data_IF_454231135239
#
_entry.id   IF_454231135239
#
_cell.length_a   1.000
_cell.length_b   1.000
_cell.length_c   1.000
_cell.angle_alpha   90.00
_cell.angle_beta   90.00
_cell.angle_gamma   90.00
#
_symmetry.space_group_name_H-M   'P 1'
#
loop_
_entity.id
_entity.type
_entity.pdbx_description
1 polymer ?
#
# COMPACT_ATOMS: atom_id res chain seq x y z
N UNK A 1 40.27 26.09 -11.78
CA UNK A 1 39.70 26.59 -10.76
C UNK A 1 40.79 27.06 -9.35
N UNK A 2 40.22 27.73 -8.38
CA UNK A 2 41.20 29.15 -7.54
C UNK A 2 41.03 27.65 -6.33
N UNK A 3 41.77 27.68 -5.17
CA UNK A 3 41.99 27.15 -4.24
C UNK A 3 41.15 27.20 -3.28
N UNK A 4 40.06 28.43 -3.14
CA UNK A 4 38.86 28.40 -2.80
C UNK A 4 37.47 27.74 -3.03
N UNK A 5 37.92 27.63 -4.52
CA UNK A 5 36.69 26.76 -5.31
C UNK A 5 36.98 25.37 -4.81
N UNK A 6 38.02 24.75 -4.60
CA UNK A 6 38.81 23.45 -4.64
C UNK A 6 38.18 22.89 -2.53
N UNK A 7 38.38 24.15 -1.56
CA UNK A 7 38.25 23.88 -0.46
C UNK A 7 36.05 24.44 -0.07
N UNK A 8 35.86 24.79 -0.79
CA UNK A 8 34.29 24.77 -1.04
C UNK A 8 34.01 23.32 -1.10
N UNK A 9 34.56 23.06 -2.63
CA UNK A 9 33.99 21.05 -2.96
C UNK A 9 34.41 20.43 -1.73
N UNK A 10 35.74 20.82 -1.59
CA UNK A 10 36.13 19.05 -0.51
C UNK A 10 35.13 19.30 1.30
N UNK A 11 34.65 20.41 0.97
CA UNK A 11 33.72 20.69 2.48
C UNK A 11 32.11 20.43 1.82
N UNK A 12 31.66 20.56 0.79
CA UNK A 12 30.38 19.73 0.16
C UNK A 12 30.51 18.35 0.59
N UNK A 13 31.65 17.76 -0.33
CA UNK A 13 32.27 16.54 -0.04
C UNK A 13 32.06 15.51 1.61
N UNK A 14 32.75 16.56 2.23
CA UNK A 14 32.85 16.54 3.23
C UNK A 14 31.60 16.19 4.26
N UNK A 15 30.74 17.27 4.01
CA UNK A 15 29.36 17.19 4.91
C UNK A 15 28.69 16.08 3.79
N UNK A 16 28.24 16.16 2.63
CA UNK A 16 27.52 14.95 1.96
C UNK A 16 28.24 13.40 2.89
N UNK A 17 29.26 13.39 2.91
CA UNK A 17 30.21 11.96 3.47
C UNK A 17 29.64 11.61 4.99
N UNK A 18 29.43 12.96 5.30
CA UNK A 18 28.90 12.82 6.70
C UNK A 18 27.49 12.08 6.91
N UNK A 19 26.44 13.21 6.07
CA UNK A 19 25.01 12.98 6.17
C UNK A 19 24.89 11.67 5.51
N UNK A 20 25.25 11.50 4.85
CA UNK A 20 25.39 9.83 4.40
C UNK A 20 25.53 8.77 5.13
N UNK A 21 26.42 8.72 6.30
CA UNK A 21 27.28 7.84 7.21
C UNK A 21 25.62 8.23 8.24
N UNK A 22 25.64 9.39 8.98
CA UNK A 22 24.21 9.29 10.08
C UNK A 22 23.07 8.82 9.24
N UNK A 23 22.77 8.57 7.99
CA UNK A 23 21.59 8.55 7.83
C UNK A 23 21.51 6.94 7.76
N UNK A 24 22.75 6.30 7.28
CA UNK A 24 22.82 5.10 7.14
C UNK A 24 23.44 4.06 8.84
N UNK A 25 23.66 5.06 9.63
CA UNK A 25 23.30 4.72 11.16
C UNK A 25 21.94 4.70 11.52
N UNK A 26 21.31 5.71 11.35
CA UNK A 26 19.85 5.97 11.96
C UNK A 26 19.37 4.97 11.06
N UNK A 27 19.02 4.46 10.26
CA UNK A 27 18.59 3.25 9.26
C UNK A 27 18.67 1.87 9.69
N UNK A 28 20.02 1.70 10.14
CA UNK A 28 20.11 0.52 10.98
C UNK A 28 20.02 0.19 12.26
N UNK A 29 19.41 1.93 13.08
CA UNK A 29 18.93 1.32 14.15
C UNK A 29 17.62 1.59 14.22
N UNK A 30 16.56 1.81 12.94
CA UNK A 30 15.23 1.65 13.18
C UNK A 30 14.75 0.44 12.93
N UNK A 31 13.79 0.16 13.70
CA UNK A 31 12.93 -1.60 13.47
C UNK A 31 11.92 -0.87 12.54
N UNK A 32 11.56 -1.23 11.60
CA UNK A 32 9.89 -1.13 11.02
C UNK A 32 8.98 -2.14 11.34
N UNK A 33 7.73 -1.45 11.92
CA UNK A 33 6.41 -2.82 12.01
C UNK A 33 5.67 -2.19 10.75
N UNK A 34 5.25 -3.01 10.28
CA UNK A 34 4.25 -2.80 9.01
C UNK A 34 3.20 -3.92 9.21
N UNK A 35 1.86 -2.91 9.82
CA UNK A 35 0.59 -3.17 9.77
C UNK A 35 -0.50 -3.50 8.86
N UNK A 36 -0.30 -5.01 9.33
CA UNK A 36 -1.36 -6.01 8.08
C UNK A 36 -2.35 -6.60 8.14
N UNK A 37 -3.11 -5.92 9.31
CA UNK A 37 -3.84 -7.42 10.32
C UNK A 37 -5.31 -6.92 9.79
N UNK A 38 -5.60 -5.52 9.11
CA UNK A 38 -6.80 -4.81 9.21
C UNK A 38 -7.88 -5.93 8.17
N UNK A 39 -9.33 -5.45 8.53
CA UNK A 39 -10.21 -6.79 7.59
C UNK A 39 -10.80 -6.20 6.27
N UNK A 40 -10.17 -4.81 6.13
CA UNK A 40 -10.37 -4.43 4.77
C UNK A 40 -11.70 -4.38 4.46
N UNK A 41 -12.70 -4.49 5.08
CA UNK A 41 -13.99 -4.55 4.67
C UNK A 41 -15.30 -4.16 3.33
N UNK A 42 -14.27 -2.43 3.27
CA UNK A 42 -14.45 -1.33 1.95
C UNK A 42 -14.56 -2.73 0.58
N UNK A 43 -13.42 -3.13 0.43
CA UNK A 43 -12.90 -3.64 -0.76
C UNK A 43 -14.16 -5.17 -0.84
N UNK A 44 -15.32 -5.50 -0.49
CA UNK A 44 -16.09 -6.45 -0.43
C UNK A 44 -15.17 -7.80 -1.20
N UNK A 45 -15.35 -8.10 -1.65
CA UNK A 45 -15.49 -9.49 -2.43
C UNK A 45 -13.47 -10.01 -2.57
N UNK A 46 -13.11 -8.71 -3.11
CA UNK A 46 -11.82 -9.02 -2.97
C UNK A 46 -10.80 -8.95 -1.89
N UNK A 47 -11.28 -8.65 -0.76
CA UNK A 47 -10.76 -9.25 0.91
C UNK A 47 -11.60 -10.29 1.32
N UNK A 48 -12.91 -11.27 0.73
CA UNK A 48 -13.35 -12.16 1.70
C UNK A 48 -12.80 -13.40 1.94
N UNK A 49 -11.19 -13.42 0.89
CA UNK A 49 -10.24 -14.55 1.45
C UNK A 49 -8.89 -13.89 1.52
N UNK A 50 -8.80 -12.88 1.50
CA UNK A 50 -7.46 -12.38 1.85
C UNK A 50 -7.63 -10.97 2.48
N UNK A 51 -6.36 -10.49 3.15
CA UNK A 51 -5.75 -9.18 4.10
C UNK A 51 -5.95 -8.15 3.01
N UNK A 52 -6.55 -7.18 3.43
CA UNK A 52 -6.49 -6.33 2.20
C UNK A 52 -4.76 -5.72 1.59
N UNK A 53 -3.76 -5.78 2.26
CA UNK A 53 -2.28 -6.17 2.07
C UNK A 53 -1.69 -7.11 0.78
N UNK A 54 -2.98 -7.71 0.65
CA UNK A 54 -2.24 -9.48 -0.10
C UNK A 54 -2.96 -9.34 -1.50
N UNK A 55 -4.41 -8.08 -1.42
CA UNK A 55 -4.53 -7.88 -2.69
C UNK A 55 -4.06 -7.52 -3.78
N UNK A 56 -3.69 -8.26 -4.89
CA UNK A 56 -3.28 -7.66 -6.48
C UNK A 56 -3.19 -6.42 -6.50
N UNK A 57 -1.62 -5.67 -7.43
CA UNK A 57 -1.96 -4.36 -7.76
C UNK A 57 -1.19 -4.19 -8.48
N UNK A 58 -1.62 -3.16 -9.92
CA UNK A 58 -0.80 -2.59 -11.23
C UNK A 58 -0.49 -4.38 -11.88
N UNK A 59 -1.22 -5.01 -11.86
CA UNK A 59 -0.39 -5.88 -13.07
C UNK A 59 0.24 -6.75 -12.45
N UNK A 60 0.91 -6.72 -11.27
CA UNK A 60 2.01 -7.77 -10.51
C UNK A 60 2.16 -7.53 -9.30
N UNK A 61 2.21 -6.81 -8.57
CA UNK A 61 2.78 -6.50 -7.23
C UNK A 61 1.20 -6.67 -6.40
N UNK A 62 1.59 -7.00 -5.20
CA UNK A 62 0.85 -6.40 -4.02
C UNK A 62 0.64 -5.50 -3.10
N UNK A 63 -0.59 -5.14 -2.79
CA UNK A 63 -0.51 -3.43 -2.50
C UNK A 63 0.95 -3.50 -1.21
N UNK A 64 0.75 -4.61 -0.44
CA UNK A 64 1.95 -4.38 0.66
C UNK A 64 3.33 -4.75 0.53
N UNK A 65 3.40 -4.18 -0.81
CA UNK A 65 5.09 -5.12 -1.67
C UNK A 65 5.52 -3.78 -1.58
N UNK A 66 4.55 -1.86 -1.96
CA UNK A 66 4.90 -0.83 -1.78
C UNK A 66 5.97 -0.56 -1.06
N UNK A 67 4.88 -0.64 0.20
CA UNK A 67 5.61 -0.52 1.97
C UNK A 67 6.88 -1.12 2.20
N UNK A 68 6.90 -2.50 1.72
CA UNK A 68 8.28 -2.88 2.24
C UNK A 68 8.86 -2.75 1.01
N UNK A 69 9.12 -2.40 -0.56
CA UNK A 69 9.89 -2.05 -1.12
C UNK A 69 11.02 -0.34 -0.96
N UNK A 70 9.70 0.33 -0.60
CA UNK A 70 10.00 1.94 0.19
C UNK A 70 10.82 1.15 1.91
N UNK A 71 11.12 0.30 2.01
CA UNK A 71 12.30 0.19 3.56
C UNK A 71 12.89 -0.03 2.78
N UNK A 72 13.42 -0.98 1.87
CA UNK A 72 14.38 -1.72 1.41
C UNK A 72 15.12 -0.48 0.61
N UNK A 73 14.18 0.10 -0.53
CA UNK A 73 14.93 1.31 -0.92
C UNK A 73 15.60 2.40 -0.15
N UNK A 74 15.35 2.32 1.06
CA UNK A 74 15.28 3.37 1.69
C UNK A 74 16.67 2.68 2.70
N UNK A 75 16.98 1.49 2.38
CA UNK A 75 18.26 1.20 3.45
C UNK A 75 17.50 0.51 4.81
N UNK A 76 16.30 0.40 4.99
CA UNK A 76 15.84 -0.51 6.14
C UNK A 76 15.96 -1.78 5.84
N UNK A 77 16.11 -2.77 7.26
CA UNK A 77 16.26 -3.95 6.91
C UNK A 77 15.49 -5.25 7.78
N UNK A 78 15.54 -4.43 8.69
CA UNK A 78 14.92 -4.82 10.26
C UNK A 78 13.67 -5.01 10.10
N UNK A 79 12.48 -5.82 9.73
CA UNK A 79 11.04 -5.46 9.27
C UNK A 79 10.19 -6.26 9.76
N UNK A 80 9.23 -6.21 11.06
CA UNK A 80 8.46 -7.19 11.48
C UNK A 80 6.98 -6.53 10.18
N UNK A 81 6.20 -7.54 10.44
CA UNK A 81 5.00 -7.59 9.64
C UNK A 81 3.71 -8.15 10.50
N UNK A 82 3.13 -7.39 10.79
CA UNK A 82 2.33 -7.60 12.10
C UNK A 82 0.68 -7.93 11.06
N UNK A 83 0.50 -9.06 11.38
CA UNK A 83 -0.85 -9.77 10.86
C UNK A 83 -1.71 -10.60 11.60
N UNK A 84 -3.06 -10.63 10.79
CA UNK A 84 -4.18 -10.85 11.48
C UNK A 84 -5.16 -11.59 11.07
N UNK A 85 -6.04 -10.90 10.30
CA UNK A 85 -7.25 -11.26 9.47
C UNK A 85 -6.73 -11.87 8.33
N UNK A 86 -7.39 -12.91 7.61
CA UNK A 86 -7.56 -13.63 6.53
C UNK A 86 -5.60 -13.61 6.31
N UNK A 87 -5.23 -13.95 7.03
CA UNK A 87 -3.18 -13.47 7.17
C UNK A 87 -3.05 -14.72 5.90
N UNK A 88 -2.89 -16.00 5.90
CA UNK A 88 -2.36 -16.97 4.84
C UNK A 88 -1.88 -16.48 3.61
N UNK A 89 -2.94 -16.08 2.69
CA UNK A 89 -2.35 -15.34 1.37
C UNK A 89 -1.56 -14.49 1.48
N UNK A 90 -0.86 -13.84 2.55
CA UNK A 90 -0.36 -12.79 2.80
C UNK A 90 1.05 -13.37 3.08
N UNK A 91 0.75 -14.18 4.48
CA UNK A 91 1.96 -14.76 4.79
C UNK A 91 2.35 -15.59 3.67
N UNK A 92 2.06 -16.41 2.67
CA UNK A 92 2.46 -17.51 1.72
C UNK A 92 3.12 -15.91 0.50
N UNK A 93 2.93 -15.28 0.46
CA UNK A 93 3.64 -14.19 -0.27
C UNK A 93 4.65 -13.26 0.40
N UNK A 94 4.48 -12.94 1.20
CA UNK A 94 6.11 -12.70 1.79
C UNK A 94 6.93 -13.80 2.20
N UNK A 95 6.81 -14.55 2.67
CA UNK A 95 7.56 -15.98 2.38
C UNK A 95 8.33 -16.04 1.39
N UNK A 96 7.74 -15.68 -0.36
CA UNK A 96 8.06 -15.93 -1.30
C UNK A 96 9.12 -14.91 -1.94
N UNK A 97 8.49 -13.66 -1.75
CA UNK A 97 8.94 -12.41 -2.26
C UNK A 97 9.96 -12.02 -1.16
N UNK A 98 10.00 -12.23 0.14
CA UNK A 98 10.86 -11.06 0.71
C UNK A 98 11.50 -11.96 1.69
N UNK A 99 11.92 -13.08 1.34
CA UNK A 99 13.21 -14.36 1.99
C UNK A 99 14.42 -13.82 1.41
N UNK A 100 14.76 -13.19 0.64
CA UNK A 100 15.97 -12.65 -0.06
C UNK A 100 16.81 -11.93 0.89
N UNK A 101 16.53 -11.32 2.44
CA UNK A 101 17.62 -10.72 3.35
C UNK A 101 18.58 -11.61 4.02
N UNK A 102 19.36 -11.33 4.34
CA UNK A 102 20.39 -12.22 5.33
C UNK A 102 20.28 -12.18 6.97
N UNK A 103 19.64 -13.00 7.53
CA UNK A 103 19.33 -12.83 9.25
C UNK A 103 20.71 -12.90 9.71
N UNK A 104 22.21 -13.29 9.22
CA UNK A 104 23.07 -13.67 9.64
C UNK A 104 23.72 -12.46 9.81
N UNK A 105 23.54 -11.27 9.36
CA UNK A 105 23.71 -10.02 9.29
C UNK A 105 22.88 -9.08 10.08
N UNK A 106 21.28 -9.40 10.92
CA UNK A 106 20.55 -8.96 11.43
C UNK A 106 19.72 -8.25 10.41
N UNK A 107 19.26 -8.29 9.09
CA UNK A 107 18.58 -8.13 7.82
C UNK A 107 17.63 -9.48 8.02
N UNK A 108 16.23 -8.94 8.03
CA UNK A 108 14.77 -9.83 7.99
C UNK A 108 13.57 -9.13 7.60
N UNK A 109 12.52 -9.95 6.82
CA UNK A 109 11.30 -9.83 7.24
C UNK A 109 11.11 -10.83 7.81
N UNK A 110 10.50 -9.86 9.40
CA UNK A 110 9.91 -10.99 9.91
C UNK A 110 8.43 -10.99 10.09
N UNK A 111 7.35 -11.98 9.80
CA UNK A 111 6.01 -12.11 10.30
C UNK A 111 5.86 -12.15 11.78
N UNK A 112 4.91 -11.29 12.21
CA UNK A 112 4.07 -11.25 13.90
C UNK A 112 3.12 -11.68 13.51
N UNK A 113 2.99 -12.98 13.31
CA UNK A 113 0.69 -12.82 13.21
C UNK A 113 0.34 -12.76 15.11
N UNK A 114 -0.59 -12.24 14.58
CA UNK A 114 -2.01 -12.11 16.47
C UNK A 114 -1.16 -13.57 17.11
N UNK A 115 -1.51 -13.32 17.92
CA UNK A 115 -1.52 -14.32 19.19
C UNK A 115 -1.85 -14.23 20.50
N UNK A 116 -2.56 -15.21 21.02
CA UNK A 116 -3.42 -15.05 22.41
C UNK A 116 -2.23 -15.05 23.40
N UNK A 117 -1.59 -13.83 23.71
CA UNK A 117 -0.33 -14.11 24.21
C UNK A 117 -0.15 -13.41 25.70
N UNK A 118 -1.27 -12.26 25.40
CA UNK A 118 -1.86 -11.51 26.84
C UNK A 118 -3.23 -11.88 26.85
N UNK A 119 -4.07 -13.22 27.32
CA UNK A 119 -5.38 -13.23 27.90
C UNK A 119 -5.86 -14.39 26.31
N UNK A 120 -7.28 -14.34 25.62
CA UNK A 120 -7.75 -15.00 24.82
C UNK A 120 -8.17 -14.12 23.91
N UNK A 121 -8.14 -12.16 23.78
CA UNK A 121 -7.99 -11.86 22.37
C UNK A 121 -6.99 -11.53 21.87
N UNK A 122 -7.13 -11.62 20.80
CA UNK A 122 -6.45 -10.90 19.36
C UNK A 122 -6.07 -9.61 19.69
N UNK A 123 -5.40 -9.10 18.74
CA UNK A 123 -4.92 -7.68 19.02
C UNK A 123 -6.53 -6.92 18.85
N UNK A 124 -6.40 -5.51 19.71
CA UNK A 124 -7.53 -5.07 19.76
C UNK A 124 -7.54 -4.09 18.88
N UNK A 125 -6.53 -3.09 18.73
CA UNK A 125 -6.18 -2.05 18.13
C UNK A 125 -4.66 -2.07 17.21
N UNK A 126 -4.36 -0.91 16.52
CA UNK A 126 -3.26 -1.08 16.16
C UNK A 126 -1.62 -0.66 16.92
N UNK A 127 -2.15 -0.33 18.51
CA UNK A 127 -1.98 0.28 19.57
C UNK A 127 -1.31 -0.57 19.96
N UNK A 128 -2.31 -1.87 20.68
CA UNK A 128 -2.22 -3.03 21.03
C UNK A 128 -1.53 -4.17 20.45
N UNK A 129 -1.32 -3.99 19.12
CA UNK A 129 -0.66 -4.76 18.14
C UNK A 129 0.91 -5.23 18.51
N UNK A 130 1.23 -3.54 18.55
CA UNK A 130 2.65 -3.36 19.03
C UNK A 130 3.05 -3.51 20.58
N UNK A 131 1.79 -3.26 21.57
CA UNK A 131 1.85 -3.74 22.96
C UNK A 131 2.35 -4.86 22.83
N UNK A 132 1.63 -5.82 22.58
CA UNK A 132 1.89 -7.85 22.23
C UNK A 132 2.87 -7.89 21.90
N UNK A 133 3.81 -7.30 20.92
CA UNK A 133 5.05 -7.61 20.85
C UNK A 133 6.08 -6.73 21.11
N UNK A 134 5.93 -6.01 22.25
CA UNK A 134 7.04 -5.23 23.02
C UNK A 134 8.68 -6.25 23.20
N UNK A 135 8.23 -7.12 23.39
CA UNK A 135 9.43 -7.95 23.92
C UNK A 135 10.03 -8.25 23.05
N UNK A 136 9.50 -8.60 21.86
CA UNK A 136 10.16 -8.51 20.43
C UNK A 136 10.72 -7.60 19.70
N UNK A 137 9.85 -6.57 19.77
CA UNK A 137 10.68 -5.22 19.72
C UNK A 137 12.21 -4.92 20.96
N UNK A 138 11.91 -5.38 21.66
CA UNK A 138 12.86 -5.18 23.00
C UNK A 138 13.97 -6.11 22.34
N UNK A 139 14.06 -7.19 21.75
CA UNK A 139 15.44 -8.07 21.63
C UNK A 139 15.85 -7.25 20.49
N UNK A 140 15.57 -6.60 19.74
CA UNK A 140 16.12 -5.60 18.80
C UNK A 140 16.92 -4.78 19.27
N UNK A 141 16.32 -4.18 20.12
CA UNK A 141 17.26 -3.21 21.52
C UNK A 141 17.47 -1.62 19.54
N UNK A 142 16.07 -1.09 18.98
CA UNK A 142 16.18 -0.47 18.13
C UNK A 142 16.18 1.15 18.86
N UNK A 143 16.90 1.95 18.40
CA UNK A 143 16.99 3.49 18.60
C UNK A 143 15.29 4.00 18.59
N UNK A 144 14.90 3.56 16.79
CA UNK A 144 14.09 4.48 16.53
C UNK A 144 12.75 3.22 16.05
N UNK A 145 11.72 3.22 15.80
CA UNK A 145 10.61 2.14 15.71
C UNK A 145 9.97 3.66 14.66
N UNK A 146 9.62 2.60 13.64
CA UNK A 146 9.21 2.86 12.04
C UNK A 146 7.68 2.52 12.24
N UNK A 147 6.36 2.85 12.29
CA UNK A 147 5.23 2.70 11.87
C UNK A 147 4.02 2.61 10.52
N UNK A 148 4.36 1.74 9.73
CA UNK A 148 3.92 1.79 8.72
C UNK A 148 2.42 0.69 8.48
N UNK A 149 1.44 1.82 7.59
CA UNK A 149 0.20 0.70 6.93
C UNK A 149 0.53 0.15 5.90
N UNK A 150 0.74 -0.99 5.90
CA UNK A 150 0.93 -2.08 4.64
C UNK A 150 -0.39 -1.75 3.54
N UNK A 151 -1.25 -1.30 3.51
CA UNK A 151 -2.71 -0.98 2.75
C UNK A 151 -2.11 0.56 1.88
N UNK A 152 -1.19 1.21 1.75
CA UNK A 152 -1.40 2.48 0.82
C UNK A 152 0.01 1.96 -0.70
N UNK A 153 -0.57 2.83 -1.98
CA UNK A 153 0.03 2.79 -2.47
C UNK A 153 0.91 4.19 -2.99
N UNK A 154 2.22 4.23 -2.72
CA UNK A 154 3.02 4.99 -2.79
C UNK A 154 4.42 4.88 -3.03
N UNK A 155 5.40 5.86 -3.31
CA UNK A 155 6.46 5.61 -3.03
C UNK A 155 7.65 6.75 -2.18
N UNK A 156 8.22 6.10 -1.82
CA UNK A 156 8.29 7.00 -0.63
C UNK A 156 10.00 6.59 -0.53
N UNK A 157 10.85 7.65 0.11
CA UNK A 157 12.63 7.20 0.94
C UNK A 157 11.85 7.71 2.16
N UNK A 158 11.82 6.64 3.27
CA UNK A 158 12.12 6.68 4.55
C UNK A 158 13.04 7.51 4.73
N UNK A 159 14.13 7.39 4.59
CA UNK A 159 15.78 8.41 5.34
C UNK A 159 15.56 9.27 5.56
N UNK A 160 14.90 10.11 4.86
CA UNK A 160 14.51 11.28 4.42
C UNK A 160 13.76 11.90 5.95
N UNK A 161 12.35 10.96 6.18
CA UNK A 161 11.60 11.29 7.21
C UNK A 161 12.72 10.92 8.62
N UNK A 162 12.96 9.98 8.41
CA UNK A 162 14.13 9.73 9.59
C UNK A 162 15.02 10.18 10.10
N UNK A 163 15.58 11.22 9.08
CA UNK A 163 16.65 12.29 9.55
C UNK A 163 15.81 13.26 9.61
N UNK A 164 14.92 13.77 9.22
CA UNK A 164 14.11 14.69 9.97
C UNK A 164 13.91 14.58 11.29
N UNK A 165 13.24 13.33 11.84
CA UNK A 165 12.81 12.85 13.33
C UNK A 165 14.41 13.35 13.98
N UNK A 166 15.05 12.96 13.59
CA UNK A 166 16.33 12.73 14.88
C UNK A 166 16.75 14.31 14.40
N UNK A 167 17.13 15.32 13.76
CA UNK A 167 17.55 16.62 13.33
C UNK A 167 16.91 17.74 14.33
N UNK A 168 15.08 16.90 14.33
CA UNK A 168 14.38 17.79 14.96
C UNK A 168 14.33 17.17 16.96
N UNK A 169 14.94 16.36 17.19
CA UNK A 169 15.39 15.79 18.39
C UNK A 169 13.49 15.65 18.55
N UNK A 170 12.63 14.69 17.44
CA UNK A 170 11.12 14.84 18.15
C UNK A 170 10.90 13.20 18.91
N UNK A 171 9.92 13.22 19.64
CA UNK A 171 9.41 11.79 20.17
C UNK A 171 8.74 11.35 19.05
N UNK A 172 7.67 11.71 18.32
CA UNK A 172 6.93 11.42 17.60
C UNK A 172 6.87 12.05 16.30
N UNK A 173 7.13 11.59 14.67
CA UNK A 173 7.16 12.45 13.53
C UNK A 173 5.92 11.55 13.03
N UNK A 174 5.19 12.58 12.32
CA UNK A 174 3.84 11.71 11.28
C UNK A 174 4.01 12.33 9.84
N UNK A 175 3.79 11.19 9.16
CA UNK A 175 4.20 11.31 7.47
C UNK A 175 2.47 12.17 7.32
N UNK A 176 2.78 12.84 6.65
CA UNK A 176 1.43 13.69 6.07
C UNK A 176 1.67 14.43 4.71
N UNK A 177 -0.13 14.11 4.32
CA UNK A 177 -0.31 14.49 3.02
C UNK A 177 -1.63 15.50 2.82
N UNK A 178 -1.59 16.73 1.43
CA UNK A 178 -2.67 17.25 1.80
C UNK A 178 -3.43 16.88 0.89
N UNK A 179 -4.75 17.14 1.44
CA UNK A 179 -5.93 16.05 0.65
C UNK A 179 -6.94 17.02 0.48
N UNK A 180 -8.27 16.81 -0.67
CA UNK A 180 -9.16 17.44 -0.37
C UNK A 180 -10.17 17.30 1.07
N UNK A 181 -10.64 18.93 1.56
CA UNK A 181 -11.29 18.31 2.97
C UNK A 181 -12.31 17.72 3.12
N UNK A 182 -13.09 16.79 1.95
CA UNK A 182 -14.21 15.65 2.00
C UNK A 182 -13.38 14.72 1.71
N UNK A 183 -12.58 14.55 1.23
CA UNK A 183 -11.60 13.03 1.58
C UNK A 183 -10.79 13.26 3.00
N UNK A 184 -10.62 14.05 3.55
CA UNK A 184 -10.11 14.14 4.87
C UNK A 184 -10.92 13.07 6.09
N UNK A 185 -12.15 13.47 5.67
CA UNK A 185 -12.91 12.55 6.94
C UNK A 185 -12.53 11.35 6.82
N UNK A 186 -12.16 10.45 5.83
CA UNK A 186 -11.54 9.14 5.75
C UNK A 186 -10.08 8.86 6.89
N UNK A 187 -9.45 10.19 6.97
CA UNK A 187 -8.01 9.95 7.65
C UNK A 187 -7.98 11.19 9.15
N UNK A 188 -7.05 10.54 9.56
CA UNK A 188 -6.79 11.21 10.89
C UNK A 188 -6.21 12.97 10.59
N UNK A 189 -6.70 14.15 10.62
CA UNK A 189 -6.87 15.13 10.26
C UNK A 189 -5.26 15.71 11.47
N UNK A 190 -4.43 16.80 11.01
CA UNK A 190 -3.87 17.83 11.70
C UNK A 190 -3.13 18.82 11.61
N UNK A 191 -3.20 19.98 12.43
CA UNK A 191 -2.79 21.09 12.56
C UNK A 191 -1.30 21.18 12.80
N UNK A 192 -0.34 22.04 12.16
CA UNK A 192 0.86 22.37 12.60
C UNK A 192 1.20 23.71 12.76
N UNK A 193 1.79 24.00 13.36
CA UNK A 193 2.56 25.55 13.77
C UNK A 193 3.19 25.75 12.27
N UNK A 194 4.34 27.52 12.84
CA UNK A 194 5.00 27.38 11.32
C UNK A 194 6.26 26.47 11.43
N UNK A 195 6.61 25.79 12.41
CA UNK A 195 7.87 25.17 12.59
C UNK A 195 7.42 23.11 12.14
N UNK A 196 6.16 23.31 12.49
CA UNK A 196 5.62 21.97 11.91
C UNK A 196 5.20 21.34 12.49
N UNK A 197 5.64 21.36 14.08
CA UNK A 197 5.04 21.20 15.22
C UNK A 197 3.63 20.88 15.34
N UNK A 198 3.11 19.59 15.57
CA UNK A 198 1.56 19.01 15.71
C UNK A 198 0.66 19.93 16.96
N UNK A 199 0.22 20.92 16.64
CA UNK A 199 -0.90 21.30 17.49
C UNK A 199 -2.04 20.97 17.89
N UNK A 200 -2.52 20.27 17.04
CA UNK A 200 -4.10 19.08 17.18
C UNK A 200 -3.83 17.87 16.33
N UNK A 201 -4.66 17.37 16.82
CA UNK A 201 -4.80 15.44 15.87
C UNK A 201 -6.02 14.94 16.22
N UNK A 202 -6.97 15.10 15.34
CA UNK A 202 -8.33 14.43 15.40
C UNK A 202 -8.64 13.07 14.41
N UNK A 203 -8.59 11.85 14.89
CA UNK A 203 -8.61 10.99 13.80
C UNK A 203 -10.25 10.76 13.17
N UNK A 204 -10.21 10.64 11.67
CA UNK A 204 -11.56 10.98 11.33
C UNK A 204 -12.90 11.90 11.68
N UNK A 205 -12.62 13.11 11.82
CA UNK A 205 -13.44 13.85 12.02
C UNK A 205 -14.70 14.09 10.67
N UNK A 206 -15.69 14.63 11.61
CA UNK A 206 -17.04 14.93 10.64
C UNK A 206 -16.35 15.97 10.03
N UNK A 207 -16.20 17.07 10.75
CA UNK A 207 -15.92 18.66 10.04
C UNK A 207 -14.40 19.10 10.49
N UNK A 208 -13.32 18.47 8.94
CA UNK A 208 -12.39 18.15 9.25
C UNK A 208 -11.18 20.25 8.79
N UNK A 209 -10.14 19.78 10.20
CA UNK A 209 -9.77 20.98 10.12
C UNK A 209 -9.06 21.25 8.86
N UNK A 210 -8.77 22.83 8.27
CA UNK A 210 -8.05 23.21 7.12
C UNK A 210 -7.29 23.79 6.93
N UNK A 211 -5.78 23.86 6.25
CA UNK A 211 -4.88 24.31 5.84
C UNK A 211 -4.75 26.03 5.95
N UNK A 212 -4.60 26.21 7.05
CA UNK A 212 -4.49 28.86 7.14
C UNK A 212 -4.34 28.79 5.43
N UNK A 213 -5.26 29.33 5.07
CA UNK A 213 -5.40 30.25 3.74
C UNK A 213 -5.84 29.40 2.68
N UNK A 214 -5.81 27.83 3.00
CA UNK A 214 -6.48 27.29 2.12
C UNK A 214 -7.62 26.35 2.28
N UNK A 215 -8.95 26.61 2.40
CA UNK A 215 -9.92 26.09 2.94
C UNK A 215 -10.51 24.91 2.22
N UNK A 216 -10.33 24.73 1.16
CA UNK A 216 -9.99 23.68 0.42
C UNK A 216 -10.07 22.26 0.72
N UNK A 217 -8.46 22.55 1.36
CA UNK A 217 -7.69 21.15 1.57
C UNK A 217 -7.33 21.04 3.08
N UNK A 218 -7.06 20.12 3.76
CA UNK A 218 -6.66 19.80 5.01
C UNK A 218 -5.35 18.63 5.20
N UNK A 219 -4.22 18.80 6.34
CA UNK A 219 -3.35 17.59 6.48
C UNK A 219 -3.30 16.52 6.73
N UNK A 220 -3.36 15.50 6.44
CA UNK A 220 -3.68 14.02 6.20
C UNK A 220 -2.99 13.57 6.82
N UNK A 221 -2.73 12.48 7.91
CA UNK A 221 -1.89 11.51 8.53
C UNK A 221 -1.83 10.45 7.07
N UNK A 222 -0.81 10.05 6.95
CA UNK A 222 -0.49 9.00 5.77
C UNK A 222 -0.45 7.17 6.59
N UNK A 223 -0.52 7.44 8.15
CA UNK A 223 -0.30 6.22 8.37
C UNK A 223 1.11 5.66 8.87
N UNK A 224 1.74 6.66 8.63
CA UNK A 224 3.70 6.49 8.74
C UNK A 224 4.11 7.25 9.40
N UNK A 225 4.50 6.55 10.52
CA UNK A 225 4.55 7.04 11.93
C UNK A 225 6.29 6.76 12.32
N UNK A 226 7.05 7.63 12.96
CA UNK A 226 8.54 7.28 13.23
C UNK A 226 8.54 7.65 15.18
N UNK A 227 8.89 6.84 15.93
CA UNK A 227 9.18 7.56 16.84
C UNK A 227 10.22 6.76 17.63
N UNK A 228 11.04 7.72 18.88
CA UNK A 228 12.09 7.11 19.68
C UNK A 228 11.36 6.57 20.48
N UNK A 229 12.32 5.19 20.74
CA UNK A 229 11.42 3.23 21.31
C UNK A 229 11.38 3.98 22.45
N UNK A 230 12.35 4.45 23.32
CA UNK A 230 11.60 5.29 24.71
C UNK A 230 10.38 5.87 25.19
N UNK A 231 10.21 6.74 24.25
CA UNK A 231 8.33 6.96 24.07
C UNK A 231 7.81 6.49 23.59
N UNK A 232 7.49 5.24 22.78
CA UNK A 232 7.17 4.74 22.15
C UNK A 232 6.45 3.74 23.14
N UNK A 233 7.42 2.79 24.33
CA UNK A 233 6.82 1.46 25.09
C UNK A 233 6.65 2.73 26.38
N UNK A 234 6.75 4.03 26.84
CA UNK A 234 6.28 4.61 27.84
C UNK A 234 4.24 4.52 27.26
N UNK A 235 3.95 4.96 26.12
CA UNK A 235 3.31 5.38 25.77
C UNK A 235 1.90 4.18 25.53
N UNK A 236 2.61 2.85 24.93
CA UNK A 236 1.79 2.02 24.57
C UNK A 236 1.87 1.23 26.38
N UNK A 237 2.39 1.06 27.02
CA UNK A 237 2.45 0.68 28.12
C UNK A 237 1.33 1.70 28.95
N UNK A 238 1.13 2.62 29.24
CA UNK A 238 0.18 3.67 29.81
C UNK A 238 -1.19 3.41 28.92
N UNK A 239 -1.12 3.28 27.56
CA UNK A 239 -2.15 3.22 26.99
C UNK A 239 -2.87 1.26 27.09
N UNK A 240 -2.04 0.36 27.02
CA UNK A 240 -2.09 -0.83 28.11
C UNK A 240 -3.41 -0.86 28.69
N UNK A 241 -2.82 -0.16 30.11
CA UNK A 241 -3.50 0.09 31.44
C UNK A 241 -4.45 1.20 31.65
N UNK A 242 -4.99 2.27 29.96
CA UNK A 242 -6.14 2.46 30.32
C UNK A 242 -7.22 1.97 29.74
N UNK A 243 -8.58 1.58 30.66
CA UNK A 243 -9.55 0.90 30.29
C UNK A 243 -10.58 1.32 29.00
N UNK A 244 -10.34 2.74 29.30
CA UNK A 244 -11.18 3.45 28.04
C UNK A 244 -10.67 3.42 26.70
N UNK A 245 -9.62 3.53 26.76
CA UNK A 245 -8.91 3.29 25.40
C UNK A 245 -9.14 1.89 24.44
N UNK A 246 -8.95 2.54 23.52
CA UNK A 246 -9.46 1.56 21.60
C UNK A 246 -7.90 0.88 21.41
N UNK A 247 -7.26 1.40 21.92
CA UNK A 247 -5.93 0.46 21.81
C UNK A 247 -5.23 1.18 20.22
N UNK A 248 -6.07 1.73 19.85
CA UNK A 248 -5.88 2.94 18.79
C UNK A 248 -4.86 3.87 18.38
N UNK A 249 -3.39 3.95 17.68
CA UNK A 249 -2.93 5.39 17.28
C UNK A 249 -3.42 6.32 17.18
N UNK A 250 -4.68 6.40 16.28
CA UNK A 250 -5.20 7.85 15.84
C UNK A 250 -5.98 8.32 16.85
N UNK A 251 -6.78 7.20 17.56
CA UNK A 251 -7.38 7.62 18.25
C UNK A 251 -6.89 8.03 19.82
N UNK A 252 -6.09 7.29 20.33
CA UNK A 252 -5.63 7.35 21.90
C UNK A 252 -4.19 7.52 21.64
N UNK A 253 -3.66 7.05 21.02
CA UNK A 253 -1.67 7.44 21.22
C UNK A 253 -1.57 8.71 20.90
N UNK A 254 -1.55 8.93 19.74
CA UNK A 254 -1.37 10.93 19.32
C UNK A 254 -1.87 11.34 19.90
N UNK A 255 -3.28 11.77 19.81
CA UNK A 255 -4.40 12.64 20.61
C UNK A 255 -3.38 12.93 21.95
N UNK A 256 -2.44 11.91 22.94
CA UNK A 256 -2.20 12.04 23.73
C UNK A 256 -0.91 12.20 24.28
N UNK A 257 0.16 12.23 22.75
CA UNK A 257 1.38 12.86 22.75
C UNK A 257 1.57 13.56 21.75
N UNK A 258 0.99 14.56 21.08
CA UNK A 258 0.93 16.32 20.75
C UNK A 258 0.69 16.75 22.02
N UNK A 259 -0.20 16.64 23.28
CA UNK A 259 0.26 17.39 24.52
C UNK A 259 1.58 17.42 25.77
N UNK A 260 1.97 16.22 25.23
CA UNK A 260 3.11 15.92 26.17
C UNK A 260 4.73 15.35 25.27
N UNK A 261 4.73 15.17 24.19
CA UNK A 261 6.28 14.70 23.38
C UNK A 261 6.04 16.12 22.36
N UNK A 262 7.45 16.28 21.91
CA UNK A 262 7.43 17.05 20.51
C UNK A 262 7.29 16.24 19.01
N UNK A 263 5.94 16.28 18.78
CA UNK A 263 5.33 15.85 17.90
C UNK A 263 5.84 16.53 16.76
N UNK A 264 6.32 16.22 15.32
CA UNK A 264 6.25 16.63 14.09
C UNK A 264 5.86 16.58 13.23
N UNK A 265 4.99 16.96 12.25
CA UNK A 265 4.69 16.66 10.93
C UNK A 265 5.91 16.59 10.04
N UNK A 266 5.50 15.46 9.12
CA UNK A 266 6.70 15.54 7.98
C UNK A 266 6.10 15.32 6.65
N UNK A 267 5.83 16.92 5.79
CA UNK A 267 4.90 16.93 4.68
C UNK A 267 5.63 15.94 4.11
N UNK A 268 4.73 15.06 2.90
CA UNK A 268 5.07 14.12 1.72
C UNK A 268 5.11 14.77 0.41
N UNK A 269 6.26 15.36 0.27
CA UNK A 269 6.70 16.20 -1.37
C UNK A 269 7.72 15.71 -2.13
N UNK A 270 7.14 15.79 -3.65
CA UNK A 270 8.13 15.87 -4.14
C UNK A 270 9.25 16.93 -4.19
N UNK A 271 10.63 16.72 -4.91
CA UNK A 271 11.69 17.20 -4.49
C UNK A 271 11.68 18.72 -5.20
N UNK A 272 10.49 18.85 -6.14
CA UNK A 272 10.47 20.13 -6.84
C UNK A 272 9.06 20.97 -5.90
N UNK A 273 8.80 20.39 -4.61
CA UNK A 273 7.84 21.14 -3.84
C UNK A 273 6.17 20.58 -4.15
N UNK A 274 6.43 19.94 -5.26
CA UNK A 274 4.55 19.11 -5.66
C UNK A 274 5.09 18.16 -4.47
N UNK A 275 2.82 17.59 -4.60
CA UNK A 275 2.58 16.69 -4.08
C UNK A 275 2.98 15.75 -3.96
N UNK A 276 3.65 14.35 -3.78
CA UNK A 276 4.03 13.37 -3.78
C UNK A 276 2.65 12.51 -4.12
N UNK A 277 2.56 11.34 -4.90
CA UNK A 277 1.77 10.37 -4.75
C UNK A 277 1.71 9.74 -3.89
N UNK A 278 0.39 9.68 -3.44
CA UNK A 278 0.06 8.47 -2.32
C UNK A 278 -1.54 7.99 -2.73
N UNK A 279 -1.69 6.95 -2.00
CA UNK A 279 -3.16 6.76 -2.45
C UNK A 279 -3.65 5.66 -1.66
N UNK A 280 -4.97 6.06 -0.83
CA UNK A 280 -5.51 4.81 0.33
C UNK A 280 -6.34 4.27 -1.07
N UNK A 281 -6.55 2.55 -1.20
CA UNK A 281 -6.92 2.31 -2.15
C UNK A 281 -8.17 1.30 -1.15
N UNK A 282 -8.40 1.74 -0.47
CA UNK A 282 -9.83 1.05 0.73
C UNK A 282 -10.97 1.08 0.50
N UNK A 283 -11.32 1.77 -1.09
CA UNK A 283 -12.90 1.53 -1.81
C UNK A 283 -12.46 0.28 -3.14
N UNK A 284 -13.40 -0.07 -3.52
CA UNK A 284 -14.08 -0.57 -5.01
C UNK A 284 -13.17 0.63 -5.48
N UNK A 285 -13.91 1.92 -5.89
CA UNK A 285 -13.15 3.00 -6.95
C UNK A 285 -11.68 3.40 -6.57
N UNK A 286 -11.69 3.54 -5.47
CA UNK A 286 -10.58 4.29 -5.18
C UNK A 286 -9.03 3.13 -5.60
N UNK A 287 -9.25 1.80 -5.44
CA UNK A 287 -8.36 0.72 -5.94
C UNK A 287 -8.64 0.66 -7.57
N UNK A 288 -10.09 1.09 -8.01
CA UNK A 288 -10.22 0.89 -9.62
C UNK A 288 -9.30 1.84 -10.37
N UNK A 289 -9.27 3.41 -9.86
CA UNK A 289 -8.93 4.44 -10.03
C UNK A 289 -7.37 4.71 -10.20
N UNK A 290 -6.84 4.34 -8.75
CA UNK A 290 -5.53 3.90 -8.78
C UNK A 290 -4.87 2.94 -9.72
N UNK A 291 -5.38 2.02 -10.41
CA UNK A 291 -4.85 0.67 -11.11
C UNK A 291 -4.87 1.85 -12.68
N UNK A 292 -6.20 2.63 -12.94
CA UNK A 292 -6.50 2.89 -14.03
C UNK A 292 -5.64 4.35 -14.77
N UNK A 293 -4.98 4.85 -13.31
CA UNK A 293 -3.88 5.90 -13.02
C UNK A 293 -2.83 4.88 -13.56
N UNK A 294 -2.51 3.95 -13.83
CA UNK A 294 -1.16 3.18 -14.12
C UNK A 294 -1.30 2.87 -15.81
N UNK A 295 -2.54 3.40 -16.62
CA UNK A 295 -2.70 2.65 -17.77
C UNK A 295 -2.38 4.62 -18.62
N UNK A 296 -2.17 5.62 -18.05
CA UNK A 296 -1.57 6.91 -18.74
C UNK A 296 -0.16 6.29 -19.34
N UNK A 297 -0.73 7.82 -19.83
CA UNK A 297 1.11 7.74 -21.11
C UNK A 297 2.25 8.10 -19.85
N UNK A 298 1.79 9.10 -19.65
CA UNK A 298 3.07 10.03 -17.84
C UNK A 298 2.29 9.65 -16.62
N UNK A 299 2.18 7.95 -15.83
CA UNK A 299 1.62 7.90 -15.01
C UNK A 299 2.49 8.32 -14.00
N UNK A 300 1.70 9.14 -12.79
CA UNK A 300 2.40 10.04 -11.68
C UNK A 300 3.09 8.59 -10.96
N UNK A 301 2.63 7.15 -10.66
CA UNK A 301 3.13 6.39 -10.28
C UNK A 301 3.57 5.66 -11.17
N UNK A 302 5.08 5.89 -11.22
CA UNK A 302 6.14 5.34 -12.55
C UNK A 302 6.46 3.94 -11.75
N UNK A 303 6.37 2.61 -12.66
CA UNK A 303 6.13 1.71 -11.82
C UNK A 303 7.72 1.11 -12.33
N UNK A 304 8.60 1.70 -13.96
CA UNK A 304 9.18 1.70 -14.35
C UNK A 304 10.72 2.38 -14.35
N UNK A 305 10.18 3.06 -12.88
CA UNK A 305 11.60 4.04 -12.32
C UNK A 305 12.78 2.73 -11.79
N UNK A 306 13.61 2.60 -12.35
CA UNK A 306 14.96 1.67 -11.89
C UNK A 306 15.65 2.49 -11.12
N UNK A 307 15.09 3.46 -10.69
CA UNK A 307 16.15 3.93 -9.34
C UNK A 307 15.85 3.74 -7.73
N UNK A 308 13.92 3.39 -7.92
CA UNK A 308 13.14 3.46 -7.21
C UNK A 308 12.09 2.18 -7.56
N UNK A 309 12.47 0.76 -7.27
CA UNK A 309 11.96 -0.46 -7.99
C UNK A 309 11.10 -1.03 -6.93
N UNK A 310 9.97 -1.35 -7.32
CA UNK A 310 9.10 -2.17 -6.38
C UNK A 310 9.04 -3.51 -6.62
N UNK A 311 9.59 -3.98 -5.30
CA UNK A 311 10.19 -5.59 -5.58
C UNK A 311 8.82 -6.56 -5.23
N UNK A 312 8.51 -7.45 -6.16
CA UNK A 312 7.69 -8.35 -5.47
C UNK A 312 7.93 -9.86 -5.63
N UNK A 313 7.69 -11.16 -5.36
CA UNK A 313 7.51 -12.33 -6.19
C UNK A 313 7.01 -12.55 -7.57
N UNK A 314 8.25 -13.08 -8.15
CA UNK A 314 8.02 -13.35 -9.54
C UNK A 314 7.81 -14.63 -9.86
N UNK A 315 6.50 -15.35 -10.12
CA UNK A 315 6.24 -16.21 -11.04
C UNK A 315 6.65 -16.35 -12.09
N UNK A 316 7.54 -17.91 -12.70
CA UNK A 316 7.98 -18.21 -13.58
C UNK A 316 6.79 -18.19 -15.12
N UNK A 317 6.79 -17.14 -15.53
CA UNK A 317 5.62 -17.18 -16.71
C UNK A 317 6.24 -16.73 -18.10
N UNK A 318 5.98 -17.14 -18.96
CA UNK A 318 6.43 -16.71 -20.38
C UNK A 318 6.21 -15.55 -20.60
N UNK A 319 6.35 -14.49 -21.86
CA UNK A 319 6.24 -13.89 -22.18
C UNK A 319 4.25 -13.60 -22.26
N UNK A 320 4.04 -12.48 -22.79
CA UNK A 320 2.52 -12.27 -23.03
C UNK A 320 2.12 -12.91 -24.22
N UNK A 321 1.57 -13.39 -24.95
CA UNK A 321 1.07 -13.36 -26.22
C UNK A 321 -0.09 -13.21 -26.93
N UNK A 322 0.02 -12.28 -28.13
CA UNK A 322 -0.86 -11.91 -28.69
C UNK A 322 -0.96 -12.34 -29.78
N UNK A 323 -2.09 -13.26 -30.47
CA UNK A 323 -2.37 -13.63 -31.78
C UNK A 323 -3.37 -13.35 -32.41
N UNK A 324 -3.51 -13.69 -33.70
CA UNK A 324 -4.37 -13.34 -34.83
C UNK A 324 -4.40 -11.72 -35.37
N UNK A 325 -4.38 -11.68 -37.22
CA UNK A 325 -4.33 -10.41 -37.17
C UNK A 325 -5.29 -10.08 -38.45
N UNK A 326 -6.12 -10.83 -38.21
CA UNK A 326 -7.39 -10.87 -39.18
C UNK A 326 -7.95 -9.68 -38.93
N UNK A 327 -9.56 -9.67 -39.72
CA UNK A 327 -10.44 -8.55 -39.91
C UNK A 327 -11.51 -8.71 -38.70
N UNK A 328 -11.62 -8.15 -38.06
CA UNK A 328 -11.96 -8.42 -36.40
C UNK A 328 -11.85 -9.17 -36.00
N UNK A 329 -10.39 -9.74 -36.14
CA UNK A 329 -10.12 -11.04 -35.27
C UNK A 329 -8.65 -10.35 -34.41
N UNK A 330 -8.18 -9.20 -33.69
CA UNK A 330 -6.81 -9.29 -33.72
C UNK A 330 -6.55 -8.77 -32.57
N UNK A 331 -5.55 -9.86 -31.73
CA UNK A 331 -4.93 -9.59 -30.47
C UNK A 331 -4.38 -8.22 -30.39
N UNK A 332 -4.74 -7.46 -29.64
CA UNK A 332 -3.79 -6.21 -29.13
C UNK A 332 -4.40 -5.28 -27.78
N UNK A 333 -3.61 -4.62 -27.33
CA UNK A 333 -3.89 -3.86 -25.95
C UNK A 333 -2.94 -2.89 -26.11
N UNK A 334 -4.07 -1.82 -26.01
CA UNK A 334 -3.43 -0.13 -26.34
C UNK A 334 -3.95 0.55 -24.75
N UNK A 335 -2.93 1.47 -24.15
CA UNK A 335 -2.66 1.86 -23.20
C UNK A 335 -3.17 1.15 -21.70
N UNK A 336 -2.84 -0.15 -22.03
CA UNK A 336 -2.65 -1.50 -20.92
C UNK A 336 -1.54 -1.89 -20.69
N UNK A 337 -1.33 -2.16 -19.28
CA UNK A 337 -0.57 -2.82 -18.60
C UNK A 337 -1.21 -4.55 -18.82
N UNK A 338 -0.15 -5.21 -19.33
CA UNK A 338 -0.11 -6.94 -19.58
C UNK A 338 0.88 -7.66 -18.82
N UNK A 339 0.37 -8.20 -18.09
CA UNK A 339 1.47 -8.93 -17.55
C UNK A 339 1.68 -10.44 -18.46
N UNK A 340 2.83 -11.01 -17.67
CA UNK A 340 3.81 -12.72 -18.32
C UNK A 340 2.86 -13.07 -18.28
N UNK A 341 2.86 -14.01 -19.27
CA UNK A 341 1.93 -15.42 -19.08
C UNK A 341 0.22 -15.68 -19.73
N UNK A 342 -0.15 -14.25 -20.10
CA UNK A 342 -0.99 -13.73 -20.78
C UNK A 342 -1.67 -14.33 -21.99
N UNK A 343 -2.19 -14.56 -22.52
CA UNK A 343 -2.67 -14.66 -24.09
C UNK A 343 -3.93 -13.94 -24.45
N UNK A 344 -3.93 -13.02 -25.21
CA UNK A 344 -5.14 -12.56 -26.41
C UNK A 344 -5.02 -12.95 -27.52
N UNK A 345 -5.92 -13.94 -27.24
CA UNK A 345 -6.17 -14.72 -29.13
C UNK A 345 -7.33 -14.20 -29.31
N UNK A 346 -7.04 -13.42 -30.28
CA UNK A 346 -8.06 -12.42 -31.19
C UNK A 346 -8.82 -11.31 -30.55
N UNK A 347 -8.59 -10.70 -29.16
CA UNK A 347 -9.42 -9.96 -28.15
C UNK A 347 -8.49 -8.75 -28.04
N UNK A 348 -9.73 -7.44 -28.13
CA UNK A 348 -8.93 -6.21 -28.24
C UNK A 348 -8.91 -5.43 -26.40
N UNK A 349 -8.13 -5.05 -26.32
CA UNK A 349 -8.20 -4.77 -24.82
C UNK A 349 -7.41 -3.18 -24.84
N UNK A 350 -7.91 -2.01 -23.58
CA UNK A 350 -7.84 -1.21 -24.11
C UNK A 350 -8.02 -0.60 -22.24
N UNK A 351 -6.79 0.76 -22.33
CA UNK A 351 -6.97 1.29 -20.97
C UNK A 351 -6.96 0.04 -19.58
N UNK A 352 -6.43 -0.93 -19.72
CA UNK A 352 -6.89 -1.69 -18.79
C UNK A 352 -5.82 -2.39 -18.38
N UNK A 353 -5.50 -3.09 -17.03
CA UNK A 353 -4.16 -3.45 -16.26
C UNK A 353 -4.97 -5.10 -16.39
N UNK A 354 -4.12 -6.06 -17.09
CA UNK A 354 -4.56 -7.33 -17.23
C UNK A 354 -3.15 -8.34 -16.46
N UNK A 355 -3.82 -8.91 -14.95
CA UNK A 355 -2.41 -9.94 -14.47
C UNK A 355 -2.16 -11.07 -15.43
N UNK A 356 -1.45 -11.83 -14.73
CA UNK A 356 -0.41 -12.53 -15.16
C UNK A 356 -1.74 -13.75 -15.37
N UNK A 357 -0.98 -14.70 -15.90
CA UNK A 357 -2.03 -15.73 -16.69
C UNK A 357 -3.25 -15.70 -17.13
N UNK A 358 -3.76 -14.54 -17.57
CA UNK A 358 -4.88 -14.82 -18.07
C UNK A 358 -5.41 -15.05 -19.05
N UNK A 359 -6.37 -15.23 -19.73
CA UNK A 359 -6.76 -15.87 -21.84
C UNK A 359 -7.74 -15.10 -21.74
N UNK A 360 -7.64 -14.43 -22.87
CA UNK A 360 -8.76 -13.89 -23.06
C UNK A 360 -9.14 -14.76 -25.07
N UNK A 361 -10.50 -14.58 -24.90
CA UNK A 361 -10.51 -15.57 -26.04
C UNK A 361 -10.95 -14.61 -27.69
N UNK A 362 -11.39 -14.67 -28.32
CA UNK A 362 -11.90 -14.12 -29.60
C UNK A 362 -12.84 -13.48 -29.46
N UNK A 363 -12.68 -12.08 -29.85
CA UNK A 363 -13.75 -11.05 -30.74
C UNK A 363 -14.26 -10.88 -29.07
N UNK A 364 -13.68 -10.82 -28.10
CA UNK A 364 -13.89 -10.05 -26.95
C UNK A 364 -13.35 -9.17 -26.70
N UNK A 365 -13.59 -7.91 -25.86
CA UNK A 365 -13.25 -6.45 -25.94
C UNK A 365 -13.33 -6.08 -24.71
N UNK A 366 -12.49 -5.90 -23.90
CA UNK A 366 -11.69 -5.64 -22.66
C UNK A 366 -11.50 -3.90 -22.12
N UNK A 367 -12.24 -3.23 -22.06
CA UNK A 367 -12.15 -1.42 -21.39
C UNK A 367 -12.16 -0.84 -19.89
N UNK A 368 -11.20 0.32 -19.83
CA UNK A 368 -11.16 0.56 -18.36
C UNK A 368 -11.38 -0.72 -17.14
N UNK A 369 -10.70 -1.72 -17.20
CA UNK A 369 -10.97 -2.54 -16.74
C UNK A 369 -9.62 -3.59 -15.69
N UNK A 370 -9.48 -3.87 -14.46
CA UNK A 370 -8.81 -4.53 -14.15
C UNK A 370 -9.11 -6.21 -13.67
N UNK A 371 -8.13 -6.86 -14.41
CA UNK A 371 -8.59 -8.58 -14.72
C UNK A 371 -7.15 -9.17 -13.64
N UNK A 372 -7.92 -9.59 -13.09
CA UNK A 372 -6.90 -10.23 -11.76
C UNK A 372 -6.14 -11.60 -12.29
N UNK A 373 -5.26 -12.06 -11.38
CA UNK A 373 -4.53 -13.38 -11.70
C UNK A 373 -5.30 -14.15 -12.17
N UNK A 374 -5.25 -15.09 -13.41
CA UNK A 374 -5.50 -16.30 -13.99
C UNK A 374 -7.07 -16.52 -14.21
N UNK A 375 -7.80 -15.53 -14.02
CA UNK A 375 -8.95 -15.08 -15.20
C UNK A 375 -8.83 -15.24 -16.59
N UNK A 376 -9.83 -16.54 -16.85
CA UNK A 376 -10.20 -16.81 -18.52
C UNK A 376 -11.28 -16.26 -19.01
N UNK A 377 -11.60 -15.01 -19.89
CA UNK A 377 -13.02 -14.74 -20.31
C UNK A 377 -12.76 -15.12 -21.42
N UNK A 378 -13.91 -15.43 -22.14
CA UNK A 378 -14.33 -16.41 -23.44
C UNK A 378 -15.05 -15.55 -24.43
N UNK A 379 -15.25 -15.89 -25.09
CA UNK A 379 -15.38 -15.33 -26.84
C UNK A 379 -16.77 -14.65 -26.61
N UNK A 380 -16.70 -13.38 -27.94
CA UNK A 380 -17.38 -12.40 -27.45
C UNK A 380 -18.40 -11.77 -26.64
N UNK A 381 -17.18 -12.00 -25.37
CA UNK A 381 -17.27 -11.06 -24.26
C UNK A 381 -17.35 -9.37 -24.37
N UNK A 382 -18.05 -8.70 -23.83
CA UNK A 382 -17.88 -7.35 -23.57
C UNK A 382 -17.78 -7.07 -22.55
N UNK A 383 -16.52 -6.08 -21.64
CA UNK A 383 -16.51 -6.07 -20.60
C UNK A 383 -15.75 -4.53 -20.62
N UNK A 384 -16.35 -3.66 -19.32
CA UNK A 384 -16.09 -2.70 -19.43
C UNK A 384 -16.12 -1.57 -17.90
N UNK A 385 -15.09 -1.16 -17.27
CA UNK A 385 -15.35 -0.40 -16.19
C UNK A 385 -15.57 -0.86 -14.73
N UNK A 386 -14.39 -2.51 -14.48
CA UNK A 386 -15.05 -3.67 -14.09
C UNK A 386 -13.81 -4.02 -13.38
N UNK A 387 -13.46 -5.05 -12.08
CA UNK A 387 -12.86 -5.77 -11.40
C UNK A 387 -13.44 -7.25 -11.55
N UNK A 388 -12.73 -7.82 -12.05
CA UNK A 388 -12.77 -9.41 -12.29
C UNK A 388 -11.58 -10.06 -11.34
N UNK A 389 -12.15 -10.72 -10.15
CA UNK A 389 -11.40 -11.38 -9.41
C UNK A 389 -10.56 -12.34 -9.77
N UNK A 390 -9.95 -12.95 -8.89
CA UNK A 390 -8.77 -13.82 -9.28
C UNK A 390 -9.03 -15.06 -9.51
N UNK A 391 -9.06 -16.12 -10.85
CA UNK A 391 -9.26 -17.39 -11.16
C UNK A 391 -10.68 -17.15 -11.25
N UNK A 392 -11.62 -16.19 -12.20
CA UNK A 392 -12.80 -15.90 -12.42
C UNK A 392 -12.92 -16.44 -13.85
N UNK A 393 -13.90 -17.25 -14.24
CA UNK A 393 -14.21 -18.28 -15.92
C UNK A 393 -15.52 -17.05 -15.46
N UNK A 394 -14.93 -16.40 -17.17
CA UNK A 394 -16.14 -15.56 -17.73
C UNK A 394 -16.91 -16.58 -19.28
N UNK A 395 -17.81 -16.78 -18.99
CA UNK A 395 -18.60 -17.72 -20.07
C UNK A 395 -18.56 -16.74 -21.51
N UNK A 396 -18.70 -17.33 -22.57
CA UNK A 396 -19.03 -16.88 -24.06
C UNK A 396 -20.03 -15.66 -24.23
N UNK A 397 -19.68 -15.18 -24.55
CA UNK A 397 -21.11 -14.03 -25.15
C UNK A 397 -21.13 -12.85 -23.71
N UNK A 398 -20.85 -12.68 -22.51
CA UNK A 398 -20.81 -12.81 -21.60
C UNK A 398 -20.72 -10.84 -21.48
N UNK A 399 -21.58 -10.57 -20.48
CA UNK A 399 -21.61 -8.74 -20.89
C UNK A 399 -21.40 -7.97 -19.65
N UNK A 400 -20.82 -7.27 -19.06
CA UNK A 400 -20.16 -6.54 -17.99
C UNK A 400 -19.93 -4.89 -17.96
N UNK A 401 -20.41 -4.44 -17.42
CA UNK A 401 -20.54 -2.82 -17.29
C UNK A 401 -21.09 -2.33 -18.41
N UNK A 402 -22.14 -2.39 -18.66
CA UNK A 402 -22.62 -1.92 -20.29
C UNK A 402 -24.19 -1.74 -19.94
N UNK A 403 -24.66 -2.33 -18.52
CA UNK A 403 -26.24 -2.59 -18.04
C UNK A 403 -26.16 -2.60 -16.95
N UNK A 404 -25.87 -1.14 -16.07
CA UNK A 404 -26.21 -1.30 -14.31
C UNK A 404 -27.35 -1.95 -13.90
N UNK A 405 -28.37 -2.06 -14.74
CA UNK A 405 -29.27 -2.59 -13.72
C UNK A 405 -29.65 -4.43 -13.94
N UNK A 406 -29.25 -4.68 -14.71
CA UNK A 406 -28.57 -6.05 -15.02
C UNK A 406 -27.93 -6.08 -14.28
N UNK A 407 -26.45 -5.63 -14.46
CA UNK A 407 -25.03 -5.80 -13.36
C UNK A 407 -25.47 -5.50 -11.80
N UNK A 408 -26.17 -4.72 -11.59
CA UNK A 408 -26.55 -4.71 -10.28
C UNK A 408 -27.47 -5.77 -9.90
N UNK A 409 -28.32 -6.87 -10.69
CA UNK A 409 -28.91 -8.21 -10.52
C UNK A 409 -27.91 -9.06 -10.06
N UNK A 410 -26.70 -9.52 -10.70
CA UNK A 410 -25.66 -10.23 -10.81
C UNK A 410 -24.63 -9.97 -10.12
N UNK A 411 -24.13 -9.10 -9.76
CA UNK A 411 -22.68 -8.16 -9.43
C UNK A 411 -22.91 -7.26 -8.29
N UNK A 412 -21.44 -6.90 -7.74
CA UNK A 412 -21.64 -5.84 -6.66
C UNK A 412 -21.58 -4.69 -7.65
N UNK A 413 -22.16 -3.38 -8.05
CA UNK A 413 -21.72 -2.28 -8.42
C UNK A 413 -21.63 -1.36 -7.59
N UNK A 414 -20.79 -0.02 -7.67
CA UNK A 414 -20.51 1.02 -6.86
C UNK A 414 -21.26 2.28 -7.16
N UNK A 415 -21.59 3.20 -6.14
CA UNK A 415 -21.79 4.19 -6.63
C UNK A 415 -21.49 5.05 -7.86
N UNK A 416 -20.06 4.58 -8.44
CA UNK A 416 -19.14 5.36 -9.47
C UNK A 416 -19.41 4.45 -10.46
N UNK A 417 -20.06 3.44 -10.78
CA UNK A 417 -20.76 2.58 -11.46
C UNK A 417 -19.31 1.33 -11.95
N UNK A 418 -18.62 0.96 -10.80
CA UNK A 418 -17.53 0.20 -10.84
C UNK A 418 -17.80 -1.19 -10.65
N UNK A 419 -17.83 -2.15 -11.62
CA UNK A 419 -18.79 -3.61 -11.34
C UNK A 419 -17.23 -4.55 -10.61
N UNK A 420 -17.91 -5.13 -9.72
CA UNK A 420 -17.17 -6.37 -9.08
C UNK A 420 -17.44 -7.51 -9.66
N UNK A 421 -16.48 -8.28 -10.08
CA UNK A 421 -17.23 -9.77 -10.22
C UNK A 421 -16.16 -11.35 -9.31
N UNK A 422 -16.73 -11.54 -9.00
CA UNK A 422 -16.07 -12.64 -8.18
C UNK A 422 -16.44 -14.33 -8.65
N UNK A 423 -15.58 -15.15 -8.57
CA UNK A 423 -15.81 -16.66 -8.55
C UNK A 423 -17.21 -16.85 -8.07
N UNK A 424 -17.68 -16.65 -6.75
CA UNK A 424 -18.75 -16.76 -6.14
C UNK A 424 -20.08 -15.71 -7.21
N UNK A 425 -20.07 -14.88 -7.33
CA UNK A 425 -21.15 -14.22 -8.26
C UNK A 425 -21.78 -15.06 -9.22
N UNK A 426 -20.76 -15.99 -9.79
CA UNK A 426 -21.13 -16.84 -11.23
C UNK A 426 -21.10 -18.29 -10.81
N UNK A 427 -21.74 -18.53 -9.66
CA UNK A 427 -21.66 -19.92 -9.53
C UNK A 427 -20.56 -20.92 -8.93
N UNK A 428 -19.45 -20.43 -9.19
CA UNK A 428 -18.18 -20.57 -9.25
C UNK A 428 -17.62 -21.36 -7.85
N UNK A 429 -17.26 -22.68 -7.39
CA UNK A 429 -16.64 -23.18 -6.15
C UNK A 429 -15.04 -22.91 -6.55
N UNK A 430 -14.78 -22.22 -5.87
CA UNK A 430 -13.04 -22.08 -5.84
C UNK A 430 -12.37 -23.29 -5.42
N UNK A 431 -13.13 -24.03 -4.31
CA UNK A 431 -12.44 -25.47 -3.76
C UNK A 431 -12.93 -26.56 -4.39
N UNK A 432 -13.75 -26.29 -5.19
CA UNK A 432 -13.80 -28.00 -6.83
C UNK A 432 -13.10 -27.74 -7.29
N UNK A 433 -12.56 -26.13 -8.03
CA UNK A 433 -11.65 -26.11 -9.48
C UNK A 433 -10.56 -27.13 -9.34
N UNK A 434 -10.18 -27.23 -8.35
CA UNK A 434 -8.68 -27.90 -8.22
C UNK A 434 -8.49 -29.48 -8.76
N UNK A 435 -9.83 -30.28 -8.80
CA UNK A 435 -10.22 -31.60 -9.13
C UNK A 435 -9.26 -31.91 -10.61
N UNK A 436 -8.87 -31.91 -11.26
CA UNK A 436 -8.80 -32.68 -12.61
C UNK A 436 -9.58 -33.63 -13.09
N UNK A 437 -10.85 -33.46 -14.06
CA UNK A 437 -11.59 -34.32 -14.22
C UNK A 437 -10.59 -35.46 -15.39
#
# INVERSE_FOLDING_TARGET
>A
MSDSDRHREQAKLYKYYTETKIATEVTRQTLVLVLAGGEGSRLKGLTKWRAKPAVPFGGKYRIIDFALSNCINSGLRRIGVLTQYKSHSLIRHLQRAWGFLRAEIGEFVEILPAQQRLGQQWYRGTADALYQNMDIMHRHAPEYVMVLGGDHIYTMDYSKMLMMHVNSGADLTIGCIEVPREEAKAFGVMSVDTDMRITRFTEKPEDPETIPGRPDLSLASMGIYVFSTSFLYSALIADAEDPDSSHDFGKDIIPKAIHSANAIAYPFRNEDGTQAYWRDVGTLDSYWKANMELCAVEPELNLYDRNWPIWTYQTQHPPAKFVFDDEGRRGEAIDSLVSGGCILSGARVKRSVIFFATQIESYSTIKDSVILPKVTIGRNCRICNAIIDKGTFIADGTVIGEDPEEDARRFHVTPEGIVLVTPEMLGQNLFLATVPK
#
